data_IF_982250140755
#
_entry.id   IF_982250140755
#
_cell.length_a   1.000
_cell.length_b   1.000
_cell.length_c   1.000
_cell.angle_alpha   90.00
_cell.angle_beta   90.00
_cell.angle_gamma   90.00
#
_symmetry.space_group_name_H-M   'P 1'
#
loop_
_entity.id
_entity.type
_entity.pdbx_description
1 polymer ?
#
# COMPACT_ATOMS: atom_id res chain seq x y z
N UNK A 1 -5.97 -14.08 22.30
CA UNK A 1 -4.23 -14.14 22.23
C UNK A 1 -4.67 -12.89 20.47
N UNK A 2 -3.97 -12.14 20.54
CA UNK A 2 -3.73 -11.00 19.89
C UNK A 2 -2.92 -11.67 18.67
N UNK A 3 -3.64 -12.26 17.59
CA UNK A 3 -2.77 -12.87 16.59
C UNK A 3 -1.60 -12.02 15.64
N UNK A 4 -0.70 -12.53 15.39
CA UNK A 4 0.60 -12.21 15.02
C UNK A 4 0.45 -10.97 13.87
N UNK A 5 1.11 -9.96 14.46
CA UNK A 5 0.85 -8.45 13.41
C UNK A 5 2.27 -8.37 12.64
N UNK A 6 2.13 -8.36 11.48
CA UNK A 6 2.98 -8.54 10.33
C UNK A 6 3.16 -7.10 9.93
N UNK A 7 4.43 -6.40 9.48
CA UNK A 7 4.55 -5.01 9.31
C UNK A 7 5.27 -5.11 8.12
N UNK A 8 5.47 -4.19 6.72
CA UNK A 8 6.19 -3.91 5.62
C UNK A 8 7.49 -2.89 6.22
N UNK A 9 8.65 -3.21 6.14
CA UNK A 9 9.70 -2.24 6.42
C UNK A 9 10.61 -2.03 4.94
N UNK A 10 10.19 -0.44 4.31
CA UNK A 10 11.21 -0.42 3.55
C UNK A 10 11.89 0.99 3.63
N UNK A 11 12.96 0.39 4.74
CA UNK A 11 13.87 1.49 4.94
C UNK A 11 14.72 1.30 4.18
N UNK A 12 15.19 0.52 4.06
CA UNK A 12 16.95 -0.71 3.46
C UNK A 12 16.58 -1.31 1.89
N UNK A 13 15.61 -1.52 2.19
CA UNK A 13 14.89 -2.29 1.03
C UNK A 13 13.27 -1.94 0.61
N UNK A 14 12.97 -1.42 -0.43
CA UNK A 14 11.19 -1.23 -1.04
C UNK A 14 11.74 -0.56 -2.59
N UNK A 15 9.83 -0.44 -2.67
CA UNK A 15 10.22 0.56 -4.28
C UNK A 15 9.69 1.92 -4.00
N UNK A 16 9.06 2.14 -5.25
CA UNK A 16 8.64 3.32 -4.99
C UNK A 16 7.58 4.22 -4.26
N UNK A 17 6.62 2.88 -3.88
CA UNK A 17 5.25 3.25 -2.96
C UNK A 17 6.00 3.34 -1.63
N UNK A 18 7.24 3.20 -1.38
CA UNK A 18 7.62 4.01 0.06
C UNK A 18 7.73 5.14 0.32
N UNK A 19 7.25 6.30 -0.75
CA UNK A 19 7.86 7.58 -1.03
C UNK A 19 6.55 8.32 -0.96
N UNK A 20 5.36 7.68 -0.99
CA UNK A 20 3.65 8.14 -1.00
C UNK A 20 3.76 8.78 0.45
N UNK A 21 3.31 10.01 0.40
CA UNK A 21 2.87 10.54 1.32
C UNK A 21 2.18 10.49 2.21
N UNK A 22 1.23 11.05 3.71
CA UNK A 22 0.31 10.81 3.76
C UNK A 22 -0.67 11.78 3.42
N UNK A 23 -1.64 11.45 3.05
CA UNK A 23 -2.76 12.80 3.08
C UNK A 23 -3.96 12.27 3.81
N UNK A 24 -4.57 13.35 4.32
CA UNK A 24 -5.86 13.09 5.37
C UNK A 24 -7.04 12.89 4.40
N UNK A 25 -7.18 13.36 3.06
CA UNK A 25 -8.30 12.86 2.55
C UNK A 25 -7.11 12.57 0.88
N UNK A 26 -7.29 10.67 1.31
CA UNK A 26 -6.33 10.50 0.15
C UNK A 26 -6.70 10.00 -1.09
N UNK A 27 -5.89 10.05 -2.44
CA UNK A 27 -6.54 10.14 -3.65
C UNK A 27 -6.23 8.73 -3.98
N UNK A 28 -5.29 7.87 -3.01
CA UNK A 28 -4.81 6.70 -3.66
C UNK A 28 -5.08 5.53 -2.23
N UNK A 29 -5.89 3.90 -2.22
CA UNK A 29 -5.66 3.45 -1.13
C UNK A 29 -5.10 2.08 -1.29
N UNK A 30 -4.64 1.39 -0.18
CA UNK A 30 -3.90 0.36 -0.22
C UNK A 30 -4.80 -1.04 -0.06
N UNK A 31 -4.49 -1.74 -0.86
CA UNK A 31 -5.57 -3.25 -1.07
C UNK A 31 -4.67 -4.12 -0.93
N UNK A 32 -5.17 -5.04 -0.27
CA UNK A 32 -4.38 -6.94 0.42
C UNK A 32 -4.98 -7.69 -1.43
N UNK A 33 -3.82 -7.81 -1.97
CA UNK A 33 -3.73 -8.61 -3.02
C UNK A 33 -3.25 -10.17 -2.92
N UNK A 34 -4.11 -11.36 -3.45
CA UNK A 34 -3.57 -12.50 -3.50
C UNK A 34 -3.63 -12.53 -4.83
N UNK A 35 -1.98 -13.41 -5.35
CA UNK A 35 -1.78 -13.72 -7.09
C UNK A 35 -1.34 -15.39 -6.37
N UNK A 36 -0.20 -15.34 -6.29
CA UNK A 36 0.96 -16.52 -6.32
C UNK A 36 0.51 -17.54 -5.26
N UNK A 37 -0.37 -16.66 -4.08
CA UNK A 37 -0.10 -17.53 -2.93
C UNK A 37 -1.98 -17.25 -2.36
N UNK A 38 -2.76 -17.94 -1.56
CA UNK A 38 -3.62 -17.28 -0.86
C UNK A 38 -3.41 -17.03 0.91
N UNK A 39 -2.35 -17.34 1.32
CA UNK A 39 -1.85 -17.23 2.77
C UNK A 39 -2.32 -15.82 3.23
N UNK A 40 -3.59 -15.54 4.22
CA UNK A 40 -3.97 -14.76 4.51
C UNK A 40 -2.68 -13.62 5.63
N UNK A 41 -1.64 -14.52 5.96
CA UNK A 41 -0.70 -13.24 6.87
C UNK A 41 0.57 -12.54 5.69
N UNK A 42 0.66 -12.81 4.63
CA UNK A 42 1.27 -12.68 3.77
C UNK A 42 0.84 -11.87 2.41
N UNK A 43 -0.40 -10.85 2.66
CA UNK A 43 -0.53 -10.50 1.38
C UNK A 43 0.18 -9.24 0.72
N UNK A 44 -0.08 -9.62 -0.72
CA UNK A 44 0.65 -7.98 -1.33
C UNK A 44 -0.03 -7.39 -1.02
N UNK A 45 0.79 -5.68 -0.81
CA UNK A 45 -0.03 -4.29 -0.80
C UNK A 45 -0.05 -3.62 -2.37
N UNK A 46 -1.42 -3.59 -2.80
CA UNK A 46 -1.26 -2.69 -3.89
C UNK A 46 -2.12 -1.30 -3.61
N UNK A 47 -1.44 -0.35 -4.16
CA UNK A 47 -2.24 0.83 -4.68
C UNK A 47 -2.84 0.98 -5.77
N UNK A 48 -4.37 1.33 -5.37
CA UNK A 48 -5.33 2.25 -6.48
C UNK A 48 -6.09 3.35 -6.03
N UNK A 49 -6.18 3.99 -7.01
CA UNK A 49 -6.64 5.51 -6.86
C UNK A 49 -8.16 5.21 -6.58
N UNK A 50 -8.45 6.56 -5.67
CA UNK A 50 -10.01 6.40 -5.73
C UNK A 50 -10.71 7.56 -6.09
N UNK A 51 -10.20 7.96 -7.07
CA UNK A 51 -10.46 8.94 -8.05
C UNK A 51 -9.72 9.41 -9.16
N UNK A 52 -10.37 9.57 -10.22
CA UNK A 52 -9.59 10.24 -11.74
C UNK A 52 -8.51 11.42 -10.96
N UNK A 53 -6.73 11.34 -11.18
CA UNK A 53 -5.91 11.70 -10.51
C UNK A 53 -5.50 12.46 -11.90
N UNK A 54 -5.21 14.02 -11.81
CA UNK A 54 -4.40 14.76 -12.88
C UNK A 54 -2.99 14.87 -13.30
N UNK A 55 -2.50 15.11 -13.88
CA UNK A 55 -0.89 15.03 -14.31
C UNK A 55 -0.35 16.23 -13.77
N UNK A 56 0.88 15.64 -12.67
CA UNK A 56 1.74 16.34 -11.56
C UNK A 56 0.42 16.31 -10.68
N UNK A 57 -0.30 15.91 -10.21
CA UNK A 57 -0.73 16.20 -8.55
C UNK A 57 -0.18 14.80 -7.81
N UNK A 58 0.16 15.43 -6.40
CA UNK A 58 0.82 14.03 -5.79
C UNK A 58 0.03 12.99 -5.58
N UNK A 59 0.80 11.58 -4.74
CA UNK A 59 -0.28 10.73 -4.83
C UNK A 59 -0.16 10.73 -3.14
N UNK A 60 -0.93 10.03 -2.72
CA UNK A 60 -1.28 9.79 -0.77
C UNK A 60 -2.42 9.87 -0.45
#
# INVERSE_FOLDING_TARGET
QDGDVYCLDARFYGNISRFINHFCEPNVFPARIFTSHQDLRFPRIAFFSTRDIKAGEELG
#
